data_IF_477097524388
#
_entry.id   IF_477097524388
#
_cell.length_a   1.000
_cell.length_b   1.000
_cell.length_c   1.000
_cell.angle_alpha   90.00
_cell.angle_beta   90.00
_cell.angle_gamma   90.00
#
_symmetry.space_group_name_H-M   'P 1'
#
loop_
_entity.id
_entity.type
_entity.pdbx_description
1 polymer ?
#
# COMPACT_ATOMS: atom_id res chain seq x y z
N UNK A 1 -60.43 1.71 66.00
CA UNK A 1 -59.84 1.66 67.28
C UNK A 1 -59.14 0.46 67.65
N UNK A 2 -58.08 0.69 68.15
CA UNK A 2 -56.89 0.03 69.01
C UNK A 2 -55.66 0.15 68.03
N UNK A 3 -54.74 0.82 68.70
CA UNK A 3 -53.67 0.32 68.61
C UNK A 3 -52.47 -0.81 69.37
N UNK A 4 -52.01 -1.49 68.85
CA UNK A 4 -50.54 -1.75 69.84
C UNK A 4 -49.38 -2.22 69.35
N UNK A 5 -48.40 -1.50 69.39
CA UNK A 5 -47.36 -1.34 69.74
C UNK A 5 -45.98 -2.40 69.98
N UNK A 6 -44.81 -2.19 69.30
CA UNK A 6 -43.57 -2.83 69.81
C UNK A 6 -43.57 -3.72 71.10
N UNK A 7 -42.20 -4.48 71.32
CA UNK A 7 -41.32 -5.19 72.19
C UNK A 7 -41.99 -6.51 72.81
N UNK A 8 -40.66 -7.44 72.38
CA UNK A 8 -40.29 -8.14 73.14
C UNK A 8 -39.86 -9.59 72.39
N UNK A 9 -38.28 -9.54 72.39
CA UNK A 9 -37.22 -10.18 73.19
C UNK A 9 -37.14 -11.70 73.18
N UNK A 10 -35.71 -11.62 72.16
CA UNK A 10 -34.32 -12.31 72.64
C UNK A 10 -35.05 -14.24 73.17
N UNK A 11 -34.21 -15.18 72.18
CA UNK A 11 -33.34 -16.12 73.09
C UNK A 11 -34.06 -17.61 72.67
N UNK A 12 -32.86 -18.26 71.54
CA UNK A 12 -32.52 -19.26 72.02
C UNK A 12 -31.59 -19.55 70.97
N UNK A 13 -30.24 -20.28 71.48
CA UNK A 13 -29.24 -20.36 70.69
C UNK A 13 -29.27 -21.98 69.99
N UNK A 14 -28.72 -22.10 68.63
CA UNK A 14 -27.86 -23.58 68.36
C UNK A 14 -28.37 -23.67 66.88
N UNK A 15 -27.17 -23.18 66.06
CA UNK A 15 -26.62 -24.50 65.53
C UNK A 15 -25.80 -23.59 64.39
N UNK A 16 -24.47 -24.28 64.30
CA UNK A 16 -23.40 -23.43 63.70
C UNK A 16 -23.73 -24.54 62.09
N UNK A 17 -24.05 -23.59 60.88
CA UNK A 17 -24.02 -24.59 59.59
C UNK A 17 -22.83 -23.95 58.95
N UNK A 18 -21.94 -24.53 58.76
CA UNK A 18 -21.18 -23.89 57.69
C UNK A 18 -21.52 -23.92 56.54
N UNK A 19 -21.99 -22.79 55.80
CA UNK A 19 -21.90 -22.35 54.29
C UNK A 19 -20.74 -22.34 53.68
N UNK A 20 -20.35 -23.11 52.69
CA UNK A 20 -19.05 -22.84 52.19
C UNK A 20 -19.44 -21.23 50.96
N UNK A 21 -18.59 -20.46 51.94
CA UNK A 21 -18.21 -19.30 50.95
C UNK A 21 -18.01 -19.34 49.92
N UNK A 22 -19.33 -18.99 49.01
CA UNK A 22 -19.48 -19.02 47.56
C UNK A 22 -18.69 -17.46 46.96
N UNK A 23 -17.15 -17.41 47.03
CA UNK A 23 -16.70 -16.11 46.30
C UNK A 23 -17.37 -15.72 45.36
N UNK A 24 -17.65 -14.55 44.99
CA UNK A 24 -18.03 -14.03 43.77
C UNK A 24 -17.04 -13.98 43.11
N UNK A 25 -17.45 -14.75 42.13
CA UNK A 25 -16.67 -14.99 40.59
C UNK A 25 -16.98 -13.54 39.91
N UNK A 26 -15.97 -12.36 40.47
CA UNK A 26 -15.90 -11.51 39.76
C UNK A 26 -15.54 -12.00 38.31
N UNK A 27 -16.49 -11.73 37.84
CA UNK A 27 -16.50 -11.59 36.29
C UNK A 27 -15.39 -10.21 36.04
N UNK A 28 -14.62 -10.59 35.80
CA UNK A 28 -14.02 -9.77 35.01
C UNK A 28 -14.06 -9.65 33.34
N UNK A 29 -15.16 -8.71 33.54
CA UNK A 29 -15.62 -8.61 31.62
C UNK A 29 -14.68 -7.20 32.01
N UNK A 30 -13.16 -7.68 31.14
CA UNK A 30 -12.60 -6.91 30.77
C UNK A 30 -13.46 -5.54 30.21
N UNK A 31 -13.09 -4.16 30.77
CA UNK A 31 -13.52 -3.25 29.95
C UNK A 31 -13.05 -3.21 29.30
N UNK A 32 -13.97 -3.57 27.61
CA UNK A 32 -13.25 -3.28 26.74
C UNK A 32 -13.37 -1.80 26.34
N UNK A 33 -12.29 -0.95 26.38
CA UNK A 33 -12.31 0.52 26.01
C UNK A 33 -12.74 0.45 24.75
N UNK A 34 -13.30 1.48 24.27
CA UNK A 34 -13.60 1.85 23.31
C UNK A 34 -13.02 1.37 22.01
N UNK A 35 -13.28 0.53 20.91
CA UNK A 35 -12.71 0.24 19.35
C UNK A 35 -11.81 1.76 18.93
N UNK A 36 -11.07 1.33 18.68
CA UNK A 36 -9.90 2.10 17.56
C UNK A 36 -10.22 1.81 16.22
N UNK A 37 -10.96 2.89 15.92
CA UNK A 37 -11.54 3.37 14.32
C UNK A 37 -10.60 3.40 13.29
N UNK A 38 -10.58 2.49 12.15
CA UNK A 38 -9.40 3.30 10.68
C UNK A 38 -10.31 3.08 9.09
N UNK A 39 -10.09 4.05 9.12
CA UNK A 39 -10.79 4.54 8.06
C UNK A 39 -9.58 3.54 6.38
N UNK A 40 -10.38 3.12 5.87
CA UNK A 40 -9.95 2.24 4.68
C UNK A 40 -10.17 2.92 3.41
N UNK A 41 -9.47 3.51 2.65
CA UNK A 41 -10.33 3.91 1.15
C UNK A 41 -9.17 3.02 0.27
N UNK A 42 -10.18 2.26 -0.53
CA UNK A 42 -9.72 1.12 -1.41
C UNK A 42 -10.53 1.63 -3.11
N UNK A 43 -10.06 1.26 -4.06
CA UNK A 43 -10.30 0.99 -5.15
C UNK A 43 -11.20 -0.23 -5.15
N UNK A 44 -12.21 -0.33 -4.99
CA UNK A 44 -13.16 -1.50 -5.49
C UNK A 44 -13.43 -1.70 -6.62
N UNK A 45 -14.19 -0.45 -7.11
CA UNK A 45 -14.27 0.05 -8.33
C UNK A 45 -13.30 1.08 -9.18
N UNK A 46 -14.14 1.74 -10.05
CA UNK A 46 -12.94 2.34 -11.38
C UNK A 46 -11.91 1.68 -12.06
N UNK A 47 -10.73 2.64 -12.70
CA UNK A 47 -9.47 2.06 -13.11
C UNK A 47 -8.64 1.09 -12.40
N UNK A 48 -8.70 0.70 -10.98
CA UNK A 48 -8.14 0.14 -10.42
C UNK A 48 -9.16 -0.88 -9.45
N UNK A 49 -10.68 -1.09 -10.12
CA UNK A 49 -11.26 -1.76 -9.54
C UNK A 49 -10.74 -3.46 -9.26
N UNK A 50 -10.09 -3.65 -9.94
CA UNK A 50 -9.51 -5.39 -9.87
C UNK A 50 -8.59 -5.31 -8.65
N UNK A 51 -7.81 -4.80 -7.89
CA UNK A 51 -7.36 -4.81 -6.93
C UNK A 51 -7.75 -4.49 -5.30
N UNK A 52 -9.15 -3.70 -5.59
CA UNK A 52 -9.28 -3.26 -4.42
C UNK A 52 -9.98 -5.06 -3.48
N UNK A 53 -10.69 -5.63 -3.87
CA UNK A 53 -10.98 -7.19 -3.16
C UNK A 53 -10.46 -7.42 -2.30
N UNK A 54 -8.77 -7.77 -3.01
CA UNK A 54 -7.80 -8.47 -2.10
C UNK A 54 -7.36 -7.52 -0.95
N UNK A 55 -6.98 -6.59 -1.42
CA UNK A 55 -6.41 -5.35 -0.71
C UNK A 55 -8.01 -5.09 0.64
N UNK A 56 -8.86 -5.19 0.60
CA UNK A 56 -9.95 -5.22 1.15
C UNK A 56 -9.64 -6.24 2.08
N UNK A 57 -9.96 -7.69 1.59
CA UNK A 57 -9.55 -8.98 2.35
C UNK A 57 -8.27 -8.74 3.22
N UNK A 58 -6.93 -8.50 2.20
CA UNK A 58 -5.99 -8.30 3.66
C UNK A 58 -6.30 -7.37 4.73
N UNK A 59 -6.87 -6.20 4.74
CA UNK A 59 -7.35 -5.31 5.70
C UNK A 59 -8.42 -6.35 7.16
N UNK A 60 -9.55 -7.02 6.52
CA UNK A 60 -10.04 -7.67 7.33
C UNK A 60 -9.25 -9.06 7.83
N UNK A 61 -8.97 -9.64 7.35
CA UNK A 61 -7.74 -10.59 7.95
C UNK A 61 -6.90 -9.94 9.12
N UNK A 62 -5.80 -9.32 8.20
CA UNK A 62 -4.74 -8.54 9.37
C UNK A 62 -5.35 -8.02 10.78
N UNK A 63 -6.27 -7.53 10.93
CA UNK A 63 -7.45 -6.88 11.59
C UNK A 63 -8.00 -7.99 12.73
N UNK A 64 -8.93 -9.01 12.12
CA UNK A 64 -9.19 -10.24 12.48
C UNK A 64 -7.44 -10.82 13.46
N UNK A 65 -6.18 -11.37 13.05
CA UNK A 65 -5.10 -11.68 13.22
C UNK A 65 -4.83 -10.37 15.05
N UNK A 66 -5.07 -9.07 14.61
CA UNK A 66 -4.68 -8.17 15.51
C UNK A 66 -5.57 -8.61 16.76
N UNK A 67 -6.71 -8.28 16.09
CA UNK A 67 -7.81 -8.32 17.83
C UNK A 67 -7.54 -9.67 18.32
N UNK A 68 -7.65 -11.08 17.64
CA UNK A 68 -7.50 -12.26 18.25
C UNK A 68 -6.20 -12.41 19.37
N UNK A 69 -5.49 -11.63 18.71
CA UNK A 69 -4.43 -11.90 19.29
C UNK A 69 -4.03 -10.53 20.59
N UNK A 70 -4.95 -10.33 20.97
CA UNK A 70 -5.70 -9.35 22.31
C UNK A 70 -5.89 -8.22 21.92
N UNK A 71 -6.04 -7.54 20.71
CA UNK A 71 -6.00 -6.44 20.56
C UNK A 71 -4.74 -5.51 20.71
N UNK A 72 -4.93 -3.87 21.03
CA UNK A 72 -3.36 -2.94 21.53
C UNK A 72 -3.98 -2.19 22.35
N UNK A 73 -3.23 -1.41 22.98
CA UNK A 73 -3.59 -0.60 23.97
C UNK A 73 -4.55 -1.28 25.45
N UNK A 74 -3.94 -2.10 25.48
CA UNK A 74 -4.75 -2.92 27.09
C UNK A 74 -5.80 -3.60 26.43
N UNK A 75 -5.95 -4.23 25.17
CA UNK A 75 -6.95 -5.10 24.48
C UNK A 75 -7.98 -4.05 23.44
N UNK A 76 -8.08 -3.20 23.32
CA UNK A 76 -8.83 -2.59 22.83
C UNK A 76 -8.75 -3.32 21.15
N UNK A 77 -9.82 -3.33 20.34
CA UNK A 77 -10.33 -3.78 19.46
C UNK A 77 -10.14 -2.96 18.44
N UNK A 78 -9.50 -3.09 16.70
CA UNK A 78 -9.61 -2.53 15.88
C UNK A 78 -10.55 -2.73 14.82
N UNK A 79 -11.44 -0.97 14.38
CA UNK A 79 -12.54 -1.69 13.39
C UNK A 79 -12.44 -0.69 12.75
N UNK A 80 -12.80 -1.62 11.20
CA UNK A 80 -12.70 -1.10 10.29
C UNK A 80 -13.67 -0.63 9.78
N UNK A 81 -13.45 0.56 8.67
CA UNK A 81 -14.32 1.53 7.67
C UNK A 81 -14.00 1.61 6.56
N UNK A 82 -14.31 0.38 5.87
CA UNK A 82 -13.93 0.11 4.68
C UNK A 82 -14.96 0.44 3.33
N UNK A 83 -14.42 1.48 2.39
CA UNK A 83 -15.02 2.50 1.57
C UNK A 83 -14.65 2.55 -0.12
N UNK A 84 -15.46 2.47 -1.17
CA UNK A 84 -14.72 1.86 -2.10
C UNK A 84 -14.36 3.75 -2.63
N UNK A 85 -13.21 3.67 -3.26
CA UNK A 85 -12.53 5.35 -3.49
C UNK A 85 -12.97 5.64 -4.87
N UNK A 86 -13.66 4.06 -5.85
CA UNK A 86 -14.10 4.52 -6.94
C UNK A 86 -12.83 4.95 -7.95
N UNK A 87 -11.24 4.85 -7.49
CA UNK A 87 -10.23 5.16 -7.85
C UNK A 87 -10.51 6.60 -8.56
N UNK A 88 -11.01 7.45 -7.43
CA UNK A 88 -11.66 9.01 -7.80
C UNK A 88 -10.58 9.71 -6.46
N UNK A 89 -9.67 11.09 -7.44
CA UNK A 89 -9.67 11.86 -6.42
C UNK A 89 -10.53 12.45 -4.93
N UNK A 90 -11.69 13.04 -6.26
CA UNK A 90 -12.64 13.37 -5.04
C UNK A 90 -13.77 12.71 -4.23
N UNK A 91 -13.68 11.20 -4.54
CA UNK A 91 -14.61 10.23 -3.25
C UNK A 91 -13.52 10.14 -2.72
N UNK A 92 -11.88 9.93 -2.48
CA UNK A 92 -10.97 9.55 -1.95
C UNK A 92 -11.34 10.69 -0.77
N UNK A 93 -10.88 11.91 -1.25
CA UNK A 93 -11.33 12.71 -0.33
C UNK A 93 -12.40 13.26 0.55
N UNK A 94 -13.90 13.04 -0.14
CA UNK A 94 -14.88 12.74 0.54
C UNK A 94 -14.89 11.75 2.13
N UNK A 95 -14.08 10.82 1.48
CA UNK A 95 -13.93 9.69 2.06
C UNK A 95 -13.05 10.12 3.37
N UNK A 96 -11.92 10.38 3.02
CA UNK A 96 -11.29 10.85 4.25
C UNK A 96 -11.53 12.13 5.48
N UNK A 97 -12.79 12.79 4.66
CA UNK A 97 -13.09 13.69 5.47
C UNK A 97 -14.57 13.04 6.51
N UNK A 98 -14.97 12.48 5.60
CA UNK A 98 -16.30 11.25 6.43
C UNK A 98 -15.34 10.29 7.54
N UNK A 99 -14.16 9.30 7.54
CA UNK A 99 -13.60 8.83 8.10
C UNK A 99 -13.06 9.93 9.71
N UNK A 100 -12.36 10.92 9.43
CA UNK A 100 -12.16 11.62 10.50
C UNK A 100 -13.02 12.57 11.11
N UNK A 101 -14.07 12.76 10.53
CA UNK A 101 -14.99 13.76 11.35
C UNK A 101 -16.45 12.81 11.67
N UNK A 102 -17.16 11.74 11.18
CA UNK A 102 -17.91 10.97 11.31
C UNK A 102 -17.51 9.44 12.57
N UNK A 103 -16.35 9.12 11.87
CA UNK A 103 -15.43 7.86 12.71
C UNK A 103 -14.69 8.39 13.58
N UNK A 104 -14.12 8.82 13.97
CA UNK A 104 -13.29 9.80 14.55
C UNK A 104 -11.90 8.86 14.39
N UNK A 105 -12.07 9.02 13.02
CA UNK A 105 -10.55 7.89 12.44
C UNK A 105 -9.11 8.81 13.10
N UNK A 106 -8.43 8.20 13.41
CA UNK A 106 -6.83 8.97 13.01
C UNK A 106 -6.06 8.00 12.47
N UNK A 107 -6.00 7.42 11.69
CA UNK A 107 -5.36 6.63 10.98
C UNK A 107 -6.51 6.42 9.60
N UNK A 108 -5.63 6.57 8.38
CA UNK A 108 -6.50 6.26 7.12
C UNK A 108 -5.21 5.88 6.01
N UNK A 109 -5.62 4.15 5.68
CA UNK A 109 -4.90 3.33 4.84
C UNK A 109 -5.81 3.21 3.74
N UNK A 110 -5.06 2.19 2.86
CA UNK A 110 -5.51 1.88 1.55
C UNK A 110 -4.60 2.82 0.40
N UNK A 111 -5.36 3.78 0.00
CA UNK A 111 -5.14 5.24 -1.01
C UNK A 111 -3.93 4.70 -1.56
N UNK A 112 -4.92 4.11 -2.83
CA UNK A 112 -4.06 3.17 -3.86
C UNK A 112 -3.31 3.94 -5.08
N UNK A 113 -4.30 4.99 -5.53
CA UNK A 113 -3.78 5.81 -6.65
C UNK A 113 -3.55 7.30 -6.18
N UNK A 114 -2.83 7.50 -6.70
CA UNK A 114 -1.44 9.28 -6.60
C UNK A 114 -2.81 10.32 -6.84
N UNK A 115 -4.17 10.11 -7.74
CA UNK A 115 -4.82 11.04 -7.43
C UNK A 115 -5.67 10.88 -6.16
N UNK A 116 -6.06 10.17 -5.69
CA UNK A 116 -6.47 9.63 -3.95
C UNK A 116 -5.35 10.47 -3.40
N UNK A 117 -4.49 10.06 -3.27
CA UNK A 117 -3.46 10.06 -2.30
C UNK A 117 -2.97 11.86 -1.92
N UNK A 118 -2.99 12.30 -3.01
CA UNK A 118 -3.12 13.76 -3.21
C UNK A 118 -3.94 14.31 -3.07
N UNK A 119 -4.98 13.68 -2.88
CA UNK A 119 -6.26 15.12 -2.70
C UNK A 119 -6.41 14.43 -1.21
N UNK A 120 -6.11 13.79 -0.90
CA UNK A 120 -6.63 13.34 0.68
C UNK A 120 -5.14 13.35 1.82
N UNK A 121 -3.73 14.06 1.14
CA UNK A 121 -3.24 14.61 1.71
C UNK A 121 -2.89 15.77 2.71
N UNK A 122 -3.60 17.08 2.28
CA UNK A 122 -4.01 17.95 2.75
C UNK A 122 -4.86 17.87 4.21
N UNK A 123 -6.21 17.03 4.12
CA UNK A 123 -7.19 17.08 4.70
C UNK A 123 -6.58 15.98 6.03
N UNK A 124 -5.98 15.27 5.68
CA UNK A 124 -4.75 14.29 6.88
C UNK A 124 -4.21 15.44 7.19
N UNK A 125 -3.62 16.03 6.89
CA UNK A 125 -2.24 16.79 7.82
C UNK A 125 -2.94 18.04 8.13
N UNK A 126 -3.98 18.69 7.99
CA UNK A 126 -5.16 19.42 8.38
C UNK A 126 -5.52 19.21 9.86
N UNK A 127 -5.97 18.03 9.82
CA UNK A 127 -7.01 17.65 10.51
C UNK A 127 -5.94 16.34 11.68
N UNK A 128 -4.58 16.37 10.97
CA UNK A 128 -3.65 15.72 12.38
C UNK A 128 -3.68 14.25 12.60
N UNK A 129 -4.47 13.77 11.54
CA UNK A 129 -4.52 12.15 11.22
C UNK A 129 -3.39 11.67 9.99
N UNK A 130 -2.71 10.49 10.53
CA UNK A 130 -2.01 9.67 9.95
C UNK A 130 -2.30 8.93 8.35
N UNK A 131 -2.22 9.56 7.32
CA UNK A 131 -2.74 8.96 5.75
C UNK A 131 -1.06 7.96 5.91
N UNK A 132 -1.32 6.99 5.05
CA UNK A 132 -0.96 5.94 4.53
C UNK A 132 -1.30 5.57 3.48
N UNK A 133 -0.07 5.66 1.95
CA UNK A 133 -0.96 4.85 0.93
C UNK A 133 0.07 4.19 0.08
N UNK A 134 -0.56 3.58 -0.90
CA UNK A 134 0.09 2.76 -2.01
C UNK A 134 0.56 3.42 -3.18
N UNK A 135 0.62 4.73 -3.17
CA UNK A 135 0.32 5.72 -3.99
C UNK A 135 2.02 5.97 -4.55
N UNK A 136 2.67 6.25 -5.72
CA UNK A 136 4.13 6.49 -6.64
C UNK A 136 4.63 7.73 -6.43
N UNK A 137 3.82 8.80 -6.67
CA UNK A 137 4.25 10.27 -6.63
C UNK A 137 5.11 10.45 -6.30
N UNK A 138 6.04 11.76 -6.19
CA UNK A 138 6.88 12.02 -5.51
C UNK A 138 6.43 12.80 -4.46
N UNK A 139 5.22 13.92 -4.96
CA UNK A 139 4.77 15.04 -4.32
C UNK A 139 4.07 14.39 -3.10
N UNK A 140 3.81 13.19 -2.83
CA UNK A 140 2.86 12.40 -1.67
C UNK A 140 3.49 12.92 -0.65
N UNK A 141 4.31 13.22 -0.18
CA UNK A 141 5.23 12.67 0.63
C UNK A 141 6.50 14.39 1.03
N UNK A 142 6.59 14.66 -0.19
CA UNK A 142 7.80 15.75 0.15
C UNK A 142 6.47 17.01 0.60
N UNK A 143 7.40 17.89 1.45
CA UNK A 143 6.91 18.94 2.17
C UNK A 143 5.83 18.64 3.25
N UNK A 144 6.01 17.26 3.96
CA UNK A 144 4.86 16.67 5.29
C UNK A 144 6.43 16.67 6.04
N UNK A 145 6.75 18.40 7.08
CA UNK A 145 7.46 17.75 7.92
C UNK A 145 6.76 17.79 9.52
N UNK A 146 5.67 17.05 9.56
CA UNK A 146 5.10 16.80 10.21
C UNK A 146 4.96 14.98 11.06
N UNK A 147 4.95 14.27 9.52
CA UNK A 147 5.31 12.99 9.70
C UNK A 147 3.47 12.11 9.89
N UNK A 148 2.82 13.18 9.11
CA UNK A 148 1.06 12.31 9.03
C UNK A 148 0.37 11.75 7.36
N UNK A 149 1.78 11.82 6.72
CA UNK A 149 1.76 10.62 5.25
C UNK A 149 3.30 9.76 5.24
N UNK A 150 2.87 8.53 4.80
CA UNK A 150 3.50 7.27 5.15
C UNK A 150 3.13 6.86 3.69
N UNK A 151 4.51 6.63 2.89
CA UNK A 151 4.10 5.49 1.15
C UNK A 151 4.63 4.38 1.37
N UNK A 152 3.52 3.27 1.45
CA UNK A 152 4.08 1.93 1.36
C UNK A 152 3.64 1.43 0.04
N UNK A 153 5.01 2.26 -1.22
CA UNK A 153 5.16 2.24 -2.25
C UNK A 153 6.86 2.53 -2.92
N UNK A 154 7.35 1.92 -3.40
CA UNK A 154 8.85 2.70 -4.02
C UNK A 154 7.89 4.24 -4.54
N UNK A 155 8.93 4.77 -4.94
CA UNK A 155 8.87 6.49 -5.10
C UNK A 155 9.12 6.27 -6.80
N UNK A 156 8.40 6.98 -7.29
CA UNK A 156 8.78 7.00 -8.61
C UNK A 156 9.49 7.37 -9.85
N UNK A 157 10.39 8.47 -8.90
CA UNK A 157 11.72 8.06 -9.16
C UNK A 157 12.64 7.24 -9.43
N UNK A 158 12.39 6.36 -8.26
CA UNK A 158 13.19 5.36 -8.28
C UNK A 158 12.78 4.32 -9.33
N UNK A 159 11.08 4.01 -9.01
CA UNK A 159 10.48 3.23 -10.36
C UNK A 159 11.38 3.37 -11.91
N UNK A 160 11.45 5.02 -12.46
CA UNK A 160 12.52 5.12 -13.78
C UNK A 160 13.70 4.64 -13.34
N UNK A 161 14.40 4.89 -11.69
CA UNK A 161 15.63 4.73 -12.01
C UNK A 161 15.93 2.98 -12.38
N UNK A 162 15.30 2.48 -11.54
CA UNK A 162 15.12 0.99 -11.86
C UNK A 162 15.10 0.29 -13.42
N UNK A 163 14.16 0.93 -14.00
CA UNK A 163 13.70 0.75 -15.17
C UNK A 163 15.26 1.04 -16.32
N UNK A 164 15.69 2.13 -16.01
CA UNK A 164 16.78 2.61 -16.37
C UNK A 164 17.96 2.04 -16.10
N UNK A 165 18.33 1.32 -15.55
CA UNK A 165 19.44 0.66 -14.90
C UNK A 165 18.95 -0.89 -15.54
N UNK A 166 17.38 -1.75 -16.12
CA UNK A 166 17.07 -2.58 -16.71
C UNK A 166 17.27 -2.51 -18.09
N UNK A 167 16.99 -1.27 -18.83
CA UNK A 167 16.99 -1.01 -20.24
C UNK A 167 19.02 -1.17 -20.64
N UNK A 168 19.80 -0.99 -19.52
CA UNK A 168 21.04 -0.69 -19.70
C UNK A 168 21.54 -1.97 -20.24
N UNK A 169 20.98 -2.80 -18.64
CA UNK A 169 21.05 -4.39 -18.73
C UNK A 169 20.80 -5.27 -20.23
N UNK A 170 20.15 -4.68 -20.28
CA UNK A 170 19.58 -5.38 -22.01
C UNK A 170 20.20 -4.90 -23.33
N UNK A 171 21.18 -3.97 -22.70
CA UNK A 171 22.41 -3.87 -23.66
C UNK A 171 21.51 -2.70 -24.76
N UNK A 172 20.62 -1.99 -24.67
CA UNK A 172 20.33 -0.81 -24.80
C UNK A 172 21.00 0.88 -25.03
N UNK A 173 21.53 1.26 -26.31
CA UNK A 173 22.32 2.47 -25.98
C UNK A 173 21.75 3.53 -26.40
N UNK A 174 20.56 3.43 -27.15
CA UNK A 174 19.96 4.74 -27.53
C UNK A 174 18.53 4.36 -27.12
N UNK A 175 17.95 5.09 -26.32
CA UNK A 175 16.59 4.75 -25.53
C UNK A 175 15.42 6.01 -26.12
N UNK A 176 13.96 5.82 -26.53
CA UNK A 176 13.18 7.07 -26.86
C UNK A 176 12.53 7.29 -24.99
N UNK A 177 11.79 8.06 -24.32
CA UNK A 177 10.58 8.13 -23.81
C UNK A 177 10.05 9.07 -24.15
N UNK A 178 8.67 8.31 -23.58
CA UNK A 178 6.97 8.98 -23.83
C UNK A 178 6.16 8.59 -22.75
N UNK A 179 5.76 9.72 -21.98
CA UNK A 179 5.08 9.24 -21.06
C UNK A 179 3.38 10.68 -20.57
N UNK A 180 2.64 10.33 -20.42
CA UNK A 180 1.54 10.83 -19.52
C UNK A 180 1.83 11.38 -18.92
N UNK A 181 1.22 13.41 -18.93
CA UNK A 181 1.39 14.43 -18.80
C UNK A 181 0.62 14.21 -17.09
N UNK A 182 1.05 13.55 -16.00
CA UNK A 182 0.66 13.26 -15.00
C UNK A 182 1.64 13.46 -14.11
N UNK A 183 1.11 13.95 -12.14
CA UNK A 183 2.16 13.66 -11.12
C UNK A 183 2.99 11.98 -10.82
N UNK A 184 2.31 11.09 -11.26
CA UNK A 184 3.30 9.50 -11.54
C UNK A 184 3.75 9.66 -12.48
N UNK A 185 3.64 9.89 -13.58
CA UNK A 185 4.37 9.37 -15.12
C UNK A 185 5.34 10.13 -14.80
N UNK A 186 5.78 11.62 -14.69
CA UNK A 186 6.85 12.51 -14.67
C UNK A 186 7.99 12.31 -14.27
N UNK A 187 7.72 11.69 -12.82
CA UNK A 187 9.08 11.60 -12.14
C UNK A 187 9.65 9.88 -12.69
N UNK A 188 8.98 8.88 -12.77
CA UNK A 188 9.42 7.94 -13.90
C UNK A 188 10.70 8.17 -15.08
N UNK A 189 9.69 9.18 -15.73
CA UNK A 189 10.49 9.61 -17.21
C UNK A 189 11.68 9.82 -16.53
N UNK A 190 11.58 11.11 -15.42
CA UNK A 190 13.17 11.85 -15.25
C UNK A 190 13.86 10.68 -14.79
N UNK A 191 13.56 9.74 -13.86
CA UNK A 191 14.21 8.51 -13.39
C UNK A 191 15.09 7.97 -14.48
N UNK A 192 14.11 7.51 -15.26
CA UNK A 192 14.75 6.81 -16.47
C UNK A 192 15.92 7.73 -17.48
N UNK A 193 15.33 8.87 -17.88
CA UNK A 193 16.55 9.87 -18.31
C UNK A 193 17.82 10.16 -17.29
N UNK A 194 17.74 9.98 -16.01
CA UNK A 194 18.91 10.57 -15.16
C UNK A 194 19.43 9.03 -15.33
N UNK A 195 18.74 7.90 -15.14
CA UNK A 195 19.56 6.93 -14.96
C UNK A 195 20.74 6.71 -16.17
N UNK A 196 19.57 6.42 -17.33
CA UNK A 196 20.18 6.46 -18.71
C UNK A 196 21.43 7.27 -19.15
N UNK A 197 21.52 8.57 -19.14
CA UNK A 197 22.49 9.48 -19.00
C UNK A 197 23.44 9.31 -18.39
N UNK A 198 23.36 8.98 -16.90
CA UNK A 198 24.43 8.51 -15.86
C UNK A 198 25.79 7.25 -16.40
N UNK A 199 25.08 6.11 -17.22
CA UNK A 199 25.73 5.96 -17.66
C UNK A 199 26.11 5.55 -19.12
N UNK A 200 25.76 6.81 -19.83
CA UNK A 200 26.86 7.67 -20.92
C UNK A 200 25.81 6.61 -22.46
N UNK A 201 24.56 6.46 -22.01
CA UNK A 201 23.37 5.93 -22.62
C UNK A 201 22.85 6.89 -23.23
N UNK A 202 22.19 7.37 -25.00
CA UNK A 202 21.57 8.34 -25.16
C UNK A 202 20.65 8.27 -25.44
N UNK A 203 19.88 9.35 -24.96
CA UNK A 203 18.13 9.56 -25.17
C UNK A 203 18.16 10.24 -26.15
N UNK A 204 17.62 9.82 -27.22
CA UNK A 204 17.17 10.32 -28.52
C UNK A 204 16.13 11.37 -28.54
N UNK A 205 15.19 11.30 -28.04
CA UNK A 205 14.16 12.12 -27.59
C UNK A 205 13.35 12.04 -26.47
N UNK A 206 12.55 12.80 -25.75
CA UNK A 206 11.87 12.75 -24.45
C UNK A 206 10.69 13.71 -24.89
N UNK A 207 9.48 13.29 -24.61
CA UNK A 207 8.13 13.71 -24.73
C UNK A 207 6.89 13.03 -23.71
N UNK A 208 6.00 14.23 -23.81
CA UNK A 208 5.27 14.18 -22.52
C UNK A 208 3.91 14.28 -23.86
N UNK A 209 2.97 13.59 -23.63
CA UNK A 209 1.87 13.54 -24.29
C UNK A 209 0.32 13.90 -23.16
N UNK A 210 -0.50 14.36 -24.06
CA UNK A 210 -2.01 14.44 -22.95
C UNK A 210 -2.99 13.11 -23.10
N UNK A 211 -3.51 12.72 -22.23
CA UNK A 211 -4.35 11.48 -22.43
C UNK A 211 -5.54 11.67 -23.26
N UNK A 212 -6.53 10.73 -23.87
CA UNK A 212 -7.88 10.72 -24.03
C UNK A 212 -7.52 11.72 -25.70
N UNK A 213 -6.41 11.52 -26.36
CA UNK A 213 -6.28 11.81 -27.46
C UNK A 213 -6.90 11.13 -28.81
N UNK A 214 -7.38 11.66 -29.61
CA UNK A 214 -8.18 10.91 -30.89
C UNK A 214 -6.89 10.01 -31.90
N UNK A 215 -5.80 10.11 -31.57
CA UNK A 215 -4.91 9.72 -32.30
C UNK A 215 -3.41 9.92 -31.69
N UNK A 216 -2.35 9.28 -31.51
CA UNK A 216 -0.82 9.09 -30.73
C UNK A 216 0.00 9.59 -32.51
N UNK A 217 -0.58 9.38 -33.46
CA UNK A 217 0.53 9.14 -34.11
C UNK A 217 1.66 10.19 -34.70
N UNK A 218 1.29 11.40 -34.45
CA UNK A 218 2.28 12.31 -34.21
C UNK A 218 3.31 12.06 -33.27
N UNK A 219 2.92 11.87 -32.21
CA UNK A 219 4.07 11.29 -31.01
C UNK A 219 4.68 10.22 -31.17
N UNK A 220 4.03 9.11 -31.59
CA UNK A 220 4.65 7.92 -31.81
C UNK A 220 5.55 8.05 -33.38
N UNK A 221 5.49 8.94 -34.41
CA UNK A 221 6.27 9.35 -35.32
C UNK A 221 7.39 10.18 -34.91
N UNK A 222 6.99 10.97 -34.13
CA UNK A 222 8.33 11.63 -33.42
C UNK A 222 9.32 10.91 -32.38
N UNK A 223 8.70 9.75 -31.68
CA UNK A 223 9.51 9.10 -30.81
C UNK A 223 10.33 7.66 -32.05
N UNK A 224 9.40 7.18 -32.26
CA UNK A 224 9.68 5.75 -32.52
C UNK A 224 10.59 5.87 -34.17
N UNK A 225 10.36 7.33 -34.93
CA UNK A 225 10.75 7.63 -36.37
C UNK A 225 12.41 7.86 -36.37
N UNK A 226 12.62 8.48 -35.00
CA UNK A 226 14.42 8.35 -34.84
C UNK A 226 15.00 7.12 -34.18
N UNK A 227 14.53 5.67 -34.32
CA UNK A 227 15.03 4.45 -34.43
C UNK A 227 15.27 4.07 -33.04
N UNK A 228 15.29 4.74 -31.93
CA UNK A 228 15.94 4.28 -30.96
C UNK A 228 15.73 3.17 -30.48
N UNK A 229 17.15 1.88 -29.89
CA UNK A 229 16.81 0.46 -29.71
C UNK A 229 15.80 -0.10 -28.99
N UNK A 230 15.06 0.92 -28.04
CA UNK A 230 14.60 0.78 -27.36
C UNK A 230 13.62 2.00 -26.83
N UNK A 231 12.19 2.05 -26.71
CA UNK A 231 11.21 3.15 -26.38
C UNK A 231 10.57 3.11 -24.77
N UNK A 232 10.91 3.34 -23.63
CA UNK A 232 10.06 3.70 -22.67
C UNK A 232 8.65 4.29 -22.54
N UNK A 233 7.95 3.55 -22.51
CA UNK A 233 6.60 4.63 -22.72
C UNK A 233 5.92 4.15 -21.33
N UNK A 234 5.35 5.43 -20.54
CA UNK A 234 4.56 5.12 -19.65
C UNK A 234 3.50 6.11 -19.70
N UNK A 235 2.21 5.26 -18.86
CA UNK A 235 0.85 6.20 -19.27
C UNK A 235 0.09 5.01 -18.59
N UNK A 236 -1.18 5.00 -19.01
CA UNK A 236 -1.98 4.51 -18.66
C UNK A 236 -2.66 3.38 -19.41
N UNK A 237 -3.92 2.02 -19.31
CA UNK A 237 -3.76 1.08 -20.48
C UNK A 237 -4.84 2.14 -21.78
N UNK A 238 -5.72 2.83 -21.59
CA UNK A 238 -6.64 3.21 -22.71
C UNK A 238 -5.61 4.05 -23.82
N UNK A 239 -4.73 5.13 -23.36
CA UNK A 239 -3.87 5.70 -24.06
C UNK A 239 -2.63 4.73 -24.86
N UNK A 240 -2.12 3.88 -23.97
CA UNK A 240 -1.19 2.36 -24.33
C UNK A 240 -1.89 1.89 -25.71
N UNK A 241 -3.02 1.11 -25.36
CA UNK A 241 -3.38 0.57 -26.34
C UNK A 241 -3.84 1.44 -27.89
N UNK A 242 -3.88 2.45 -27.63
CA UNK A 242 -3.72 3.34 -28.94
C UNK A 242 -2.45 3.59 -29.83
N UNK A 243 -0.88 3.63 -28.87
CA UNK A 243 -0.28 3.93 -28.95
C UNK A 243 0.74 2.66 -29.45
N UNK A 244 0.64 1.74 -28.79
CA UNK A 244 1.11 0.29 -29.43
C UNK A 244 -0.25 0.15 -30.57
N UNK A 245 -0.94 0.35 -30.79
CA UNK A 245 -1.71 0.18 -32.38
C UNK A 245 -0.60 1.09 -33.41
N UNK A 246 -0.54 2.08 -33.15
CA UNK A 246 0.37 3.29 -34.19
C UNK A 246 1.24 2.72 -34.15
N UNK A 247 2.28 2.12 -33.40
CA UNK A 247 3.44 1.84 -33.43
C UNK A 247 3.81 0.60 -34.25
N UNK A 248 2.45 0.02 -34.09
CA UNK A 248 2.51 -1.19 -34.88
C UNK A 248 2.42 -1.19 -36.56
N UNK A 249 1.02 -0.01 -36.37
CA UNK A 249 0.56 -0.16 -37.83
C UNK A 249 1.63 0.66 -39.01
N UNK A 250 2.44 1.57 -38.09
CA UNK A 250 4.05 2.06 -38.47
C UNK A 250 5.11 1.52 -39.14
N UNK A 251 5.22 0.13 -38.85
CA UNK A 251 5.94 -0.83 -38.79
C UNK A 251 7.58 -0.39 -37.99
N UNK A 252 7.29 0.00 -36.73
CA UNK A 252 8.30 0.39 -35.39
C UNK A 252 8.98 -1.09 -35.18
N UNK A 253 10.26 -1.01 -35.23
CA UNK A 253 10.92 -1.97 -34.63
C UNK A 253 11.81 -1.99 -33.46
N UNK A 254 11.34 -0.31 -32.60
CA UNK A 254 12.23 -0.27 -31.41
C UNK A 254 11.38 -1.29 -30.23
N UNK A 255 12.22 -1.99 -29.42
CA UNK A 255 11.81 -2.33 -28.29
C UNK A 255 10.79 -1.61 -27.30
N UNK A 256 9.78 -1.99 -26.74
CA UNK A 256 9.12 -1.35 -25.91
C UNK A 256 8.93 -1.61 -24.52
N UNK A 257 9.31 -0.74 -23.85
CA UNK A 257 9.34 -0.87 -22.07
C UNK A 257 8.42 -0.31 -21.98
N UNK A 258 7.32 -0.82 -20.44
CA UNK A 258 6.23 0.00 -20.20
C UNK A 258 5.62 -0.25 -18.39
N UNK A 259 4.89 0.04 -17.99
CA UNK A 259 5.00 -0.87 -16.63
C UNK A 259 3.56 -1.68 -16.55
N UNK A 260 3.82 -2.56 -15.90
CA UNK A 260 2.56 -3.43 -15.82
C UNK A 260 1.02 -3.14 -15.85
N UNK A 261 0.53 -1.99 -14.83
CA UNK A 261 -0.28 -1.58 -14.86
C UNK A 261 -1.18 -1.23 -16.34
N UNK A 262 -0.55 -1.10 -17.38
CA UNK A 262 -0.35 -0.61 -19.19
C UNK A 262 -0.38 -1.74 -19.41
N UNK A 263 0.80 -2.29 -19.13
CA UNK A 263 1.35 -3.74 -20.52
C UNK A 263 0.62 -5.07 -20.10
N UNK A 264 0.02 -5.12 -18.73
CA UNK A 264 -0.32 -6.40 -18.91
C UNK A 264 -2.09 -5.78 -18.11
N UNK A 265 -2.07 -5.57 -16.89
CA UNK A 265 -3.46 -4.53 -16.92
C UNK A 265 -4.53 -6.22 -16.75
N UNK A 266 -4.07 -7.61 -16.25
CA UNK A 266 -4.99 -8.58 -16.07
C UNK A 266 -5.07 -9.21 -17.62
N UNK A 267 -3.93 -8.90 -18.70
CA UNK A 267 -4.87 -9.73 -19.72
C UNK A 267 -5.44 -8.70 -20.66
N UNK A 268 -5.81 -7.29 -20.12
CA UNK A 268 -6.96 -6.33 -21.31
C UNK A 268 -5.83 -5.62 -22.06
N UNK A 269 -4.37 -5.61 -21.74
CA UNK A 269 -3.67 -5.21 -23.08
C UNK A 269 -4.15 -5.91 -24.24
N UNK A 270 -3.49 -7.15 -23.50
CA UNK A 270 -3.48 -8.43 -25.02
C UNK A 270 -4.78 -8.38 -25.43
N UNK A 271 -5.83 -8.56 -24.91
CA UNK A 271 -6.97 -8.62 -25.46
C UNK A 271 -7.54 -6.92 -26.28
N UNK A 272 -6.97 -6.21 -26.04
CA UNK A 272 -7.41 -4.81 -26.79
C UNK A 272 -6.78 -4.93 -28.09
N UNK A 273 -5.15 -5.53 -28.25
CA UNK A 273 -4.16 -5.17 -28.87
C UNK A 273 -3.79 -6.80 -29.75
N UNK A 274 -4.41 -7.56 -29.40
CA UNK A 274 -3.86 -8.79 -29.60
C UNK A 274 -2.45 -9.22 -29.25
N UNK A 275 -2.21 -10.67 -29.65
CA UNK A 275 -0.61 -11.29 -29.19
C UNK A 275 0.36 -10.52 -30.22
N UNK A 276 0.19 -10.45 -31.40
CA UNK A 276 1.34 -9.95 -31.99
C UNK A 276 1.18 -8.45 -31.91
N UNK A 277 0.48 -8.19 -31.61
CA UNK A 277 1.16 -6.19 -30.88
C UNK A 277 1.76 -6.17 -29.73
N UNK A 278 1.86 -7.51 -29.19
CA UNK A 278 1.90 -7.11 -27.72
C UNK A 278 3.59 -7.84 -27.68
N UNK A 279 3.92 -8.69 -28.51
CA UNK A 279 4.70 -9.56 -28.50
C UNK A 279 5.97 -9.19 -28.18
N UNK A 280 6.52 -9.24 -27.13
CA UNK A 280 8.03 -8.61 -26.93
C UNK A 280 8.14 -7.53 -25.91
N UNK A 281 6.92 -6.93 -25.69
CA UNK A 281 6.67 -6.07 -24.73
C UNK A 281 7.40 -6.18 -23.24
N UNK A 282 8.64 -5.26 -22.80
CA UNK A 282 8.86 -5.86 -21.40
C UNK A 282 8.00 -4.84 -20.38
N UNK A 283 7.28 -5.60 -19.19
CA UNK A 283 6.92 -4.70 -18.23
C UNK A 283 7.50 -4.58 -17.16
N UNK A 284 7.22 -3.72 -16.14
CA UNK A 284 7.84 -3.93 -15.07
C UNK A 284 6.81 -3.07 -13.52
N UNK A 285 6.94 -3.63 -13.06
CA UNK A 285 6.20 -3.34 -11.32
C UNK A 285 6.64 -3.47 -10.30
N UNK A 286 6.83 -2.59 -9.22
CA UNK A 286 7.50 -2.74 -8.02
C UNK A 286 6.44 -3.85 -7.20
N UNK A 287 7.43 -4.81 -6.59
CA UNK A 287 6.30 -6.37 -6.45
C UNK A 287 7.15 -6.34 -4.42
N UNK A 288 6.35 -7.36 -3.87
CA UNK A 288 7.13 -7.83 -2.34
C UNK A 288 7.89 -8.67 -3.00
N UNK A 289 9.26 -9.07 -2.13
CA UNK A 289 9.92 -9.99 -2.75
C UNK A 289 9.01 -11.60 -1.86
N UNK A 290 8.88 -12.05 -2.89
CA UNK A 290 7.99 -13.55 -2.83
C UNK A 290 8.51 -14.51 -1.94
N UNK A 291 9.68 -14.47 -1.92
CA UNK A 291 10.70 -15.45 -0.77
C UNK A 291 10.97 -15.02 0.10
N UNK A 292 10.99 -13.62 0.83
CA UNK A 292 10.61 -13.54 2.33
C UNK A 292 9.85 -14.07 3.30
N UNK A 293 10.44 -14.57 4.48
CA UNK A 293 9.34 -15.07 5.66
C UNK A 293 8.02 -14.19 5.67
N UNK A 294 8.13 -12.91 5.85
CA UNK A 294 7.06 -12.07 5.99
C UNK A 294 5.94 -12.26 5.09
N UNK A 295 6.21 -12.45 3.89
CA UNK A 295 5.32 -12.63 2.59
C UNK A 295 4.96 -13.94 2.92
N UNK A 296 5.77 -14.90 3.07
CA UNK A 296 4.51 -17.07 3.28
C UNK A 296 3.65 -16.79 4.59
N UNK A 297 4.45 -15.67 5.41
CA UNK A 297 3.16 -15.53 6.46
C UNK A 297 1.57 -14.54 5.97
N UNK A 298 2.06 -13.76 4.91
CA UNK A 298 1.29 -13.05 4.57
C UNK A 298 0.27 -13.96 4.13
N UNK A 299 1.26 -15.02 2.69
CA UNK A 299 -0.44 -15.46 2.09
C UNK A 299 -0.89 -16.41 2.53
N UNK A 300 -0.28 -17.39 3.45
CA UNK A 300 -0.98 -18.43 4.42
C UNK A 300 -1.81 -17.75 5.32
N UNK A 301 -1.62 -16.37 5.47
CA UNK A 301 -3.18 -15.63 6.17
C UNK A 301 -4.16 -15.11 5.45
N UNK A 302 -3.95 -14.64 3.86
CA UNK A 302 -4.65 -14.52 3.15
C UNK A 302 -5.32 -16.02 2.41
N UNK A 303 -5.28 -17.14 2.80
CA UNK A 303 -5.42 -18.67 2.53
C UNK A 303 -5.03 -19.03 1.01
N UNK A 304 -4.30 -18.14 0.43
CA UNK A 304 -3.49 -18.58 -0.51
C UNK A 304 -2.42 -19.71 -0.66
N UNK A 305 -2.36 -19.99 -1.73
CA UNK A 305 -1.02 -20.77 -2.02
C UNK A 305 0.49 -19.60 -1.73
N UNK A 306 2.02 -19.93 -1.41
CA UNK A 306 2.69 -19.14 -1.06
C UNK A 306 3.40 -18.80 -2.53
N UNK A 307 3.33 -19.25 -3.44
CA UNK A 307 3.72 -18.46 -4.56
C UNK A 307 2.83 -17.71 -5.15
N UNK A 308 1.48 -17.57 -4.51
CA UNK A 308 0.53 -16.24 -5.42
C UNK A 308 1.02 -15.77 -5.36
N UNK A 309 1.11 -14.38 -6.05
CA UNK A 309 1.58 -13.35 -6.08
C UNK A 309 0.39 -11.95 -6.13
N UNK A 310 1.07 -11.30 -4.82
CA UNK A 310 -0.14 -9.98 -4.41
C UNK A 310 1.20 -9.08 -4.65
N UNK A 311 0.28 -8.21 -5.50
CA UNK A 311 1.20 -7.18 -6.03
C UNK A 311 0.99 -5.76 -4.79
N UNK A 312 -0.38 -5.39 -4.12
CA UNK A 312 -1.21 -4.30 -3.29
C UNK A 312 -1.19 -4.91 -1.86
N UNK A 313 -2.13 -6.22 -1.48
CA UNK A 313 -2.58 -6.54 -0.66
C UNK A 313 -1.24 -6.66 0.55
N UNK A 314 -0.44 -6.86 0.20
CA UNK A 314 0.43 -6.99 1.41
C UNK A 314 0.70 -5.64 1.60
N UNK A 315 0.76 -4.52 1.05
CA UNK A 315 0.59 -3.08 1.68
C UNK A 315 -0.16 -2.29 2.38
N UNK A 316 -1.40 -2.83 2.11
CA UNK A 316 -2.50 -2.37 3.18
C UNK A 316 -2.19 -3.17 4.70
N UNK A 317 -1.85 -4.80 4.33
CA UNK A 317 -1.46 -5.56 5.49
C UNK A 317 -0.38 -4.73 6.26
N UNK A 318 0.69 -4.41 6.36
CA UNK A 318 2.10 -3.53 6.66
C UNK A 318 1.48 -2.06 6.89
N UNK A 319 0.50 -1.54 6.02
CA UNK A 319 -0.10 0.07 6.60
C UNK A 319 -0.88 -0.17 8.46
N UNK A 320 -1.77 -1.58 8.33
CA UNK A 320 -2.92 -1.51 9.70
C UNK A 320 -1.54 -1.89 10.13
N UNK A 321 -0.60 -3.24 9.63
CA UNK A 321 0.21 -3.76 11.15
C UNK A 321 0.95 -2.50 11.68
N UNK A 322 2.02 -1.39 11.04
CA UNK A 322 2.71 -0.41 11.27
C UNK A 322 1.86 0.51 12.68
N UNK A 323 0.00 0.88 12.05
CA UNK A 323 -0.45 1.58 12.72
C UNK A 323 -0.52 0.92 14.02
N UNK A 324 -0.71 -0.27 14.31
CA UNK A 324 -0.98 -0.86 15.72
C UNK A 324 0.07 -0.52 16.43
N UNK A 325 1.38 -1.41 15.27
CA UNK A 325 2.40 -1.46 16.69
C UNK A 325 2.87 0.16 17.38
N UNK A 326 2.76 1.10 16.03
CA UNK A 326 2.89 2.20 16.48
C UNK A 326 2.19 2.97 17.65
N UNK A 327 1.06 2.84 17.72
CA UNK A 327 0.26 2.97 18.83
C UNK A 327 0.67 2.52 19.74
N UNK A 328 0.64 1.00 20.00
CA UNK A 328 1.01 0.38 20.86
C UNK A 328 2.59 0.66 21.40
N UNK A 329 3.51 0.77 20.73
CA UNK A 329 4.76 1.79 21.02
C UNK A 329 3.94 3.03 21.63
N UNK A 330 3.53 4.24 21.36
CA UNK A 330 3.30 5.20 21.87
C UNK A 330 1.93 5.01 22.97
N UNK A 331 1.94 4.63 23.14
CA UNK A 331 0.47 3.87 24.76
C UNK A 331 -0.32 5.16 24.25
N UNK A 332 -0.63 5.16 23.15
CA UNK A 332 -1.53 6.36 22.86
C UNK A 332 -2.46 6.19 21.52
N UNK A 333 -4.12 6.35 21.18
CA UNK A 333 -4.57 6.20 19.82
C UNK A 333 -4.23 7.27 18.78
N UNK A 334 -4.17 8.32 19.47
CA UNK A 334 -3.65 9.88 19.27
C UNK A 334 -2.78 10.66 17.91
N UNK A 335 -2.82 10.61 17.01
CA UNK A 335 -2.00 10.72 15.62
C UNK A 335 -0.96 10.86 16.17
N UNK A 336 -0.82 12.21 16.69
CA UNK A 336 0.29 13.01 16.72
C UNK A 336 1.33 12.52 18.01
N UNK A 337 0.73 11.07 18.66
CA UNK A 337 1.76 10.50 19.50
C UNK A 337 2.37 9.65 18.72
N UNK A 338 1.70 8.60 18.27
CA UNK A 338 1.84 7.49 17.48
C UNK A 338 2.79 7.35 15.77
N UNK A 339 2.15 8.62 15.05
CA UNK A 339 3.14 9.27 14.24
C UNK A 339 4.58 9.01 13.90
N UNK A 340 4.84 9.60 15.02
CA UNK A 340 6.29 9.48 15.17
C UNK A 340 7.37 8.46 15.97
N UNK A 341 6.27 7.34 16.24
CA UNK A 341 6.66 5.80 16.80
C UNK A 341 6.88 4.83 15.67
N UNK A 342 6.64 5.15 14.02
CA UNK A 342 6.58 4.93 13.16
C UNK A 342 7.70 4.68 12.63
N UNK A 343 8.66 5.51 12.79
CA UNK A 343 10.34 4.83 12.42
C UNK A 343 11.03 4.33 13.51
N UNK A 344 10.39 4.32 14.63
CA UNK A 344 11.22 3.96 15.70
C UNK A 344 10.39 2.28 15.45
N UNK A 345 9.82 1.58 15.19
CA UNK A 345 8.77 0.18 15.15
C UNK A 345 9.64 -0.37 13.89
N UNK A 346 9.57 0.37 12.64
CA UNK A 346 10.47 -0.12 11.65
C UNK A 346 11.52 -0.20 10.92
N UNK A 347 12.25 0.78 11.22
CA UNK A 347 13.82 0.84 11.00
C UNK A 347 14.90 0.79 12.01
N UNK A 348 14.60 0.42 13.44
CA UNK A 348 15.29 -0.48 14.16
C UNK A 348 16.12 0.56 14.81
N UNK A 349 17.34 0.40 15.50
CA UNK A 349 17.36 -0.91 16.35
C UNK A 349 16.27 -1.50 16.93
N UNK A 350 16.43 -3.05 16.54
CA UNK A 350 15.76 -4.08 17.67
C UNK A 350 15.43 -5.78 17.17
N UNK A 351 14.79 -6.30 17.83
CA UNK A 351 14.34 -8.08 17.82
C UNK A 351 14.16 -7.52 16.13
N UNK A 352 14.43 -8.16 15.26
CA UNK A 352 14.00 -8.75 13.96
C UNK A 352 12.60 -9.64 14.18
N UNK A 353 11.42 -8.64 13.93
CA UNK A 353 10.15 -9.57 13.33
C UNK A 353 9.34 -9.02 12.62
N UNK A 354 8.77 -10.03 12.27
CA UNK A 354 8.15 -10.44 10.72
C UNK A 354 6.29 -10.86 10.85
N UNK A 355 5.67 -10.83 12.15
CA UNK A 355 4.77 -11.10 13.01
C UNK A 355 3.89 -10.29 14.09
N UNK A 356 2.56 -9.82 13.25
CA UNK A 356 2.22 -8.59 14.20
C UNK A 356 2.18 -8.84 15.47
N UNK A 357 1.62 -9.93 15.61
CA UNK A 357 1.43 -10.43 16.84
C UNK A 357 2.61 -10.50 17.70
N UNK A 358 3.63 -11.16 17.48
CA UNK A 358 4.89 -11.26 17.87
C UNK A 358 5.58 -9.93 18.19
N UNK A 359 5.74 -9.19 16.98
CA UNK A 359 5.58 -7.26 17.37
C UNK A 359 4.79 -6.71 18.45
N UNK A 360 3.55 -6.84 18.61
CA UNK A 360 2.92 -6.63 19.78
C UNK A 360 3.51 -6.89 20.83
N UNK A 361 3.57 -8.25 21.01
CA UNK A 361 4.11 -8.96 22.47
C UNK A 361 6.16 -8.64 22.60
N UNK A 362 7.17 -8.06 21.79
CA UNK A 362 7.78 -7.61 21.91
C UNK A 362 7.66 -6.02 22.37
N UNK A 363 6.78 -5.41 21.69
CA UNK A 363 6.93 -3.71 22.03
C UNK A 363 6.00 -3.75 23.76
N UNK A 364 5.15 -4.59 24.18
CA UNK A 364 4.64 -4.42 25.40
C UNK A 364 5.72 -4.91 26.63
N UNK A 365 6.44 -6.05 26.02
CA UNK A 365 7.73 -6.38 27.20
C UNK A 365 8.41 -5.36 27.36
N UNK A 366 8.16 -3.89 27.03
CA UNK A 366 8.95 -2.86 26.69
C UNK A 366 10.16 -2.56 26.01
N UNK A 367 10.24 -3.87 24.80
CA UNK A 367 11.92 -4.28 23.69
C UNK A 367 11.67 -3.02 22.55
N UNK A 368 13.00 -2.78 21.79
CA UNK A 368 12.75 -2.45 20.79
C UNK A 368 12.64 -3.60 19.53
N UNK A 369 12.35 -3.09 18.77
CA UNK A 369 12.42 -4.05 17.33
C UNK A 369 12.48 -3.06 16.11
N UNK A 370 12.44 -4.24 15.15
CA UNK A 370 12.73 -4.11 13.85
C UNK A 370 12.09 -4.89 12.43
N UNK A 371 10.65 -3.89 12.38
CA UNK A 371 9.84 -4.59 11.62
C UNK A 371 9.99 -5.41 10.18
N UNK A 372 9.68 -6.11 9.70
CA UNK A 372 9.78 -6.69 7.81
C UNK A 372 8.68 -7.02 7.64
N UNK A 373 7.81 -6.12 6.97
CA UNK A 373 6.50 -6.37 6.34
C UNK A 373 7.28 -7.01 5.00
N UNK A 374 5.11 -7.28 4.38
CA UNK A 374 4.70 -8.53 3.70
C UNK A 374 5.21 -7.87 2.65
N UNK A 375 4.98 -6.69 2.07
CA UNK A 375 5.15 -5.39 0.78
C UNK A 375 6.80 -5.61 0.80
N UNK A 376 7.46 -5.40 1.57
CA UNK A 376 8.80 -4.74 2.41
C UNK A 376 9.13 -4.58 3.26
N UNK A 377 10.60 -4.31 3.57
CA UNK A 377 11.32 -4.41 4.80
C UNK A 377 10.96 -3.04 5.31
N UNK A 378 9.76 -2.62 5.22
CA UNK A 378 9.40 -1.52 5.91
C UNK A 378 9.69 -0.75 6.68
N UNK A 379 11.50 -0.13 5.85
CA UNK A 379 12.04 0.86 6.28
C UNK A 379 11.67 2.26 5.83
N UNK A 380 11.85 3.13 6.17
CA UNK A 380 11.23 4.26 5.88
C UNK A 380 12.48 5.55 5.97
N UNK A 381 12.22 6.71 5.23
CA UNK A 381 13.12 7.76 5.05
C UNK A 381 12.26 8.49 6.05
N UNK A 382 13.09 9.39 6.71
CA UNK A 382 12.69 10.58 7.61
C UNK A 382 11.20 11.45 7.38
N UNK A 383 11.10 11.72 5.85
CA UNK A 383 10.20 11.97 4.99
C UNK A 383 9.07 11.35 4.94
N UNK A 384 9.19 9.93 5.21
CA UNK A 384 7.80 8.78 5.26
C UNK A 384 8.16 8.07 3.64
N UNK A 385 8.48 7.95 2.95
CA UNK A 385 8.99 7.48 1.84
C UNK A 385 10.12 5.63 2.02
N UNK A 386 9.25 4.80 2.17
CA UNK A 386 9.78 3.32 1.56
C UNK A 386 10.55 3.14 0.85
N UNK A 387 11.49 2.09 1.53
CA UNK A 387 13.28 1.78 1.34
C UNK A 387 12.55 0.63 0.74
N UNK A 388 13.82 -0.05 0.38
CA UNK A 388 14.19 -1.71 0.67
C UNK A 388 13.06 -2.08 -0.44
N UNK A 389 12.20 -1.51 -1.38
CA UNK A 389 11.02 -2.32 -2.35
C UNK A 389 11.81 -2.84 -3.79
N UNK A 390 11.67 -3.99 -4.13
CA UNK A 390 12.22 -4.01 -5.47
C UNK A 390 11.38 -4.49 -6.27
N UNK A 391 11.59 -4.68 -7.62
CA UNK A 391 10.57 -4.58 -8.87
C UNK A 391 10.94 -5.56 -9.68
N UNK A 392 9.33 -6.48 -9.94
CA UNK A 392 9.27 -7.54 -10.92
C UNK A 392 9.87 -6.82 -12.55
N UNK A 393 10.18 -7.84 -13.19
CA UNK A 393 10.05 -7.46 -14.75
C UNK A 393 9.25 -8.53 -15.03
N UNK A 394 8.39 -8.38 -16.16
CA UNK A 394 8.26 -9.17 -17.11
C UNK A 394 8.12 -9.15 -18.74
N UNK A 395 8.25 -10.00 -19.57
CA UNK A 395 8.07 -10.04 -20.78
C UNK A 395 6.63 -10.53 -21.25
N UNK A 396 5.95 -9.99 -22.47
CA UNK A 396 4.86 -10.81 -23.25
C UNK A 396 5.75 -11.48 -24.22
N UNK A 397 4.71 -12.99 -24.13
CA UNK A 397 5.22 -14.21 -25.31
C UNK A 397 4.18 -14.55 -25.19
N UNK A 398 3.91 -15.13 -26.80
CA UNK A 398 2.80 -15.44 -27.05
C UNK A 398 1.09 -15.13 -26.54
N UNK A 399 1.27 -13.87 -26.35
CA UNK A 399 0.20 -13.18 -25.55
C UNK A 399 -0.28 -13.58 -24.18
N UNK A 400 1.20 -13.63 -23.36
CA UNK A 400 0.98 -14.18 -21.64
C UNK A 400 1.92 -13.25 -21.48
N UNK A 401 2.16 -12.72 -20.21
CA UNK A 401 3.04 -11.77 -19.38
C UNK A 401 3.56 -13.15 -18.38
N UNK A 402 5.25 -13.43 -19.45
CA UNK A 402 6.35 -14.00 -18.38
C UNK A 402 7.17 -13.45 -17.61
N UNK A 403 6.68 -13.98 -16.29
CA UNK A 403 8.16 -12.88 -15.30
C UNK A 403 9.49 -13.90 -15.65
N UNK A 404 10.27 -12.43 -15.47
CA UNK A 404 11.80 -12.49 -16.15
C UNK A 404 12.74 -12.54 -14.95
N UNK A 405 12.33 -11.99 -13.88
CA UNK A 405 13.62 -11.55 -12.55
C UNK A 405 12.75 -10.37 -11.87
N UNK A 406 13.38 -10.47 -10.81
CA UNK A 406 13.06 -9.70 -9.47
C UNK A 406 14.56 -8.70 -9.44
N UNK A 407 14.22 -7.68 -9.65
CA UNK A 407 15.72 -6.62 -9.48
C UNK A 407 15.15 -5.95 -7.99
N UNK A 408 15.74 -6.23 -7.14
CA UNK A 408 16.37 -5.27 -5.88
C UNK A 408 16.77 -4.08 -6.26
N UNK A 409 16.35 -2.92 -5.39
CA UNK A 409 16.58 -1.56 -5.73
C UNK A 409 18.06 -1.08 -5.78
#
# INVERSE_FOLDING_TARGET
MQKFTRRKVLKTLGAAAVTPFAAPFLNLAHAQGATIPIGVALPMTGNAGAYGPDMAEAAKRTVAKINSGGGILGGRRLELFIEDSESSASVAANLSQKFINVHKCQSLVGYWGTPEGMSSRPIAIQNKAVLMVSSAANAITEGDTQGYVWRFQMKATDWGIVIGRAVQALGYKTIGIMGLQNAFVLPIMKGVEESVKKAGRTVTDSLIYNPEQPSYRAEVERIFGKKPEAVCCFGLLPDFVSIMKEVYRGGFESKVVALTIMADAEGKFVEAVGAQVAEGIRHFQPMPDTSAPAYKKFTKLMGAPEDKLFLFPPNTHDQIAVVAMAMEKAKSPIAADWSKQIITVCNGPGENVDDIVDALKIIRAGKAINFSGAGSTCDFTPNGDQLGRGMGQWIIKGGKSVFVEYAKP
#
